data_IF_208866461265
#
_entry.id   IF_208866461265
#
_cell.length_a   1.000
_cell.length_b   1.000
_cell.length_c   1.000
_cell.angle_alpha   90.00
_cell.angle_beta   90.00
_cell.angle_gamma   90.00
#
_symmetry.space_group_name_H-M   'P 1'
#
loop_
_entity.id
_entity.type
_entity.pdbx_description
1 polymer ?
#
# COMPACT_ATOMS: atom_id res chain seq x y z
N UNK A 1 -36.04 0.78 12.82
CA UNK A 1 -35.82 0.64 11.24
C UNK A 1 -33.99 1.65 11.41
N UNK A 2 -34.29 2.80 11.39
CA UNK A 2 -32.93 3.83 10.74
C UNK A 2 -32.02 3.07 11.53
N UNK A 3 -31.86 2.38 12.49
CA UNK A 3 -30.66 2.18 13.28
C UNK A 3 -30.01 0.80 12.48
N UNK A 4 -30.88 -0.19 12.19
CA UNK A 4 -30.46 -1.41 11.21
C UNK A 4 -29.49 -1.04 9.77
N UNK A 5 -30.25 0.34 9.54
CA UNK A 5 -29.85 0.53 8.16
C UNK A 5 -28.31 1.21 8.50
N UNK A 6 -28.06 2.04 9.59
CA UNK A 6 -26.92 2.58 9.98
C UNK A 6 -26.08 1.02 10.43
N UNK A 7 -26.59 0.31 10.95
CA UNK A 7 -25.45 -0.35 11.45
C UNK A 7 -25.09 -1.47 9.53
N UNK A 8 -25.89 -1.33 9.18
CA UNK A 8 -25.43 -1.99 8.07
C UNK A 8 -24.82 -1.01 7.21
N UNK A 9 -24.70 0.17 6.89
CA UNK A 9 -23.73 1.10 6.32
C UNK A 9 -22.69 1.16 7.48
N UNK A 10 -22.31 0.80 8.22
CA UNK A 10 -21.54 0.63 9.43
C UNK A 10 -20.55 -1.06 9.49
N UNK A 11 -21.03 -1.87 9.17
CA UNK A 11 -20.46 -2.92 8.58
C UNK A 11 -19.77 -3.22 7.45
N UNK A 12 -18.29 -3.25 8.29
CA UNK A 12 -16.93 -3.33 7.15
C UNK A 12 -17.35 -4.79 7.20
N UNK A 13 -18.03 -5.31 5.60
CA UNK A 13 -18.08 -6.59 5.57
C UNK A 13 -16.53 -7.37 5.02
N UNK A 14 -15.55 -7.85 5.84
CA UNK A 14 -14.13 -8.45 5.55
C UNK A 14 -14.50 -9.32 4.83
N UNK A 15 -15.58 -9.97 4.88
CA UNK A 15 -15.92 -11.05 3.66
C UNK A 15 -16.14 -11.19 2.61
N UNK A 16 -16.79 -9.25 1.77
CA UNK A 16 -16.63 -9.36 1.22
C UNK A 16 -15.49 -8.54 0.18
N UNK A 17 -14.13 -8.27 0.73
CA UNK A 17 -12.77 -7.64 0.07
C UNK A 17 -12.21 -8.61 -1.07
N UNK A 18 -13.44 -8.87 -2.36
CA UNK A 18 -12.98 -9.11 -3.31
C UNK A 18 -13.47 -8.24 -4.18
N UNK A 19 -12.77 -6.78 -3.96
CA UNK A 19 -12.67 -5.61 -4.91
C UNK A 19 -11.65 -5.64 -6.01
N UNK A 20 -11.76 -5.37 -7.04
CA UNK A 20 -10.91 -5.91 -8.37
C UNK A 20 -10.09 -4.33 -8.31
N UNK A 21 -10.63 -3.34 -7.76
CA UNK A 21 -10.30 -2.05 -7.69
C UNK A 21 -8.89 -1.43 -6.33
N UNK A 22 -9.01 -2.60 -5.45
CA UNK A 22 -7.83 -2.59 -4.62
C UNK A 22 -7.05 -2.40 -4.81
N UNK A 23 -5.85 -3.18 -5.96
CA UNK A 23 -4.90 -2.85 -7.36
C UNK A 23 -4.58 -1.18 -7.08
N UNK A 24 -5.69 -0.80 -8.21
CA UNK A 24 -5.39 0.64 -8.26
C UNK A 24 -5.60 1.06 -7.44
N UNK A 25 -6.08 1.29 -6.29
CA UNK A 25 -6.54 2.50 -5.10
C UNK A 25 -5.35 2.56 -4.08
N UNK A 26 -4.78 0.84 -3.89
CA UNK A 26 -3.67 1.03 -2.83
C UNK A 26 -2.41 1.20 -3.71
N UNK A 27 -2.32 0.83 -4.80
CA UNK A 27 -0.86 0.98 -6.11
C UNK A 27 -0.65 2.57 -5.73
N UNK A 28 -1.04 4.00 -5.51
CA UNK A 28 -0.76 5.03 -5.23
C UNK A 28 -0.33 5.03 -3.90
N UNK A 29 -0.59 4.43 -2.88
CA UNK A 29 -0.69 4.71 -1.51
C UNK A 29 1.06 3.51 -1.51
N UNK A 30 1.13 2.80 -1.56
CA UNK A 30 1.83 2.10 -1.64
C UNK A 30 3.36 2.77 -2.46
N UNK A 31 3.41 3.33 -3.47
CA UNK A 31 3.74 4.58 -4.12
C UNK A 31 4.77 5.56 -3.30
N UNK A 32 3.44 6.26 -2.76
CA UNK A 32 3.87 7.15 -1.89
C UNK A 32 5.07 6.48 -0.24
N UNK A 33 3.98 5.60 -0.21
CA UNK A 33 5.08 5.13 1.03
C UNK A 33 6.79 4.74 0.86
N UNK A 34 6.52 3.98 -0.04
CA UNK A 34 7.83 3.45 -0.94
C UNK A 34 8.69 4.14 -1.63
N UNK A 35 8.26 5.69 -1.72
CA UNK A 35 9.12 6.90 -2.43
C UNK A 35 9.55 7.91 -1.41
N UNK A 36 8.96 7.95 0.04
CA UNK A 36 9.06 8.36 1.23
C UNK A 36 10.23 7.18 2.10
N UNK A 37 10.06 6.28 2.08
CA UNK A 37 11.18 5.35 2.68
C UNK A 37 12.52 6.00 1.87
N UNK A 38 12.01 5.17 0.36
CA UNK A 38 13.44 5.52 -0.11
C UNK A 38 14.09 6.73 -0.03
N UNK A 39 13.22 8.18 -0.06
CA UNK A 39 13.98 9.38 -0.20
C UNK A 39 14.82 9.56 0.98
N UNK A 40 14.05 8.96 2.39
CA UNK A 40 14.73 9.20 3.68
C UNK A 40 16.12 8.01 3.87
N UNK A 41 16.14 7.43 3.15
CA UNK A 41 17.05 6.18 2.89
C UNK A 41 17.95 6.94 2.51
N UNK A 42 17.54 7.24 1.31
CA UNK A 42 18.94 7.80 0.12
C UNK A 42 19.31 8.60 0.41
N UNK A 43 18.86 9.79 0.83
CA UNK A 43 20.03 11.06 1.48
C UNK A 43 20.97 10.39 2.60
N UNK A 44 20.39 9.67 2.85
CA UNK A 44 21.88 8.79 4.09
C UNK A 44 22.29 7.61 3.81
N UNK A 45 22.01 7.16 2.73
CA UNK A 45 23.02 5.81 2.51
C UNK A 45 24.27 6.66 1.27
N UNK A 46 23.74 7.47 0.03
CA UNK A 46 24.86 7.49 -1.05
C UNK A 46 24.36 9.29 -1.13
N UNK A 47 25.58 9.59 -1.50
CA UNK A 47 25.49 10.96 -2.35
C UNK A 47 25.50 11.13 -3.52
N UNK A 48 25.30 10.07 -4.71
CA UNK A 48 25.01 10.08 -5.95
C UNK A 48 23.57 10.53 -6.07
N UNK A 49 22.85 11.70 -7.15
CA UNK A 49 21.45 11.81 -7.31
C UNK A 49 20.95 10.66 -7.84
N UNK A 50 21.72 10.45 -8.92
CA UNK A 50 21.41 8.78 -9.76
C UNK A 50 21.05 7.55 -8.57
N UNK A 51 22.11 7.50 -7.70
CA UNK A 51 21.62 6.23 -6.85
C UNK A 51 20.66 6.48 -5.73
N UNK A 52 20.71 8.41 -5.21
CA UNK A 52 19.27 8.03 -4.43
C UNK A 52 18.15 8.22 -5.44
N UNK A 53 18.04 8.31 -6.90
CA UNK A 53 16.70 7.61 -7.19
C UNK A 53 16.37 6.76 -7.33
N UNK A 54 17.57 5.58 -7.98
CA UNK A 54 17.91 4.04 -7.95
C UNK A 54 17.06 3.35 -6.42
N UNK A 55 17.67 4.25 -5.41
CA UNK A 55 17.12 3.88 -4.03
C UNK A 55 15.51 4.01 -4.12
N UNK A 56 15.20 4.98 -4.18
CA UNK A 56 13.89 5.72 -4.58
C UNK A 56 12.68 4.59 -5.46
N UNK A 57 13.14 3.95 -6.50
CA UNK A 57 12.30 3.18 -7.17
C UNK A 57 12.43 1.24 -6.51
N UNK A 58 13.62 1.10 -5.73
CA UNK A 58 14.02 0.10 -5.20
C UNK A 58 12.72 0.00 -3.76
N UNK A 59 13.03 1.21 -3.38
CA UNK A 59 11.77 1.16 -2.18
C UNK A 59 10.28 1.07 -2.86
N UNK A 60 9.91 1.68 -4.14
CA UNK A 60 8.44 1.90 -4.16
C UNK A 60 8.15 0.49 -5.03
N UNK A 61 9.21 -0.41 -5.36
CA UNK A 61 8.95 -2.07 -5.82
C UNK A 61 8.51 -2.83 -4.68
N UNK A 62 9.89 -2.67 -3.75
CA UNK A 62 9.82 -3.50 -2.02
C UNK A 62 8.02 -3.48 -1.76
N UNK A 63 7.94 -1.88 -2.11
CA UNK A 63 6.57 -1.83 -0.99
C UNK A 63 5.46 -2.37 -1.99
N UNK A 64 5.50 -2.23 -2.99
CA UNK A 64 4.41 -3.12 -3.97
C UNK A 64 4.11 -4.60 -3.41
N UNK A 65 5.65 -5.00 -3.28
CA UNK A 65 5.50 -6.49 -3.00
C UNK A 65 5.01 -6.94 -1.90
N UNK A 66 5.57 -6.10 -0.69
CA UNK A 66 5.01 -6.39 0.44
C UNK A 66 3.63 -5.86 0.93
N UNK A 67 3.02 -5.11 0.12
CA UNK A 67 1.95 -4.48 0.21
C UNK A 67 0.97 -5.64 -0.20
N UNK A 68 1.19 -5.87 -1.54
CA UNK A 68 0.06 -6.81 -2.01
C UNK A 68 0.45 -8.36 -1.97
N UNK A 69 1.63 -8.77 -1.29
CA UNK A 69 1.79 -9.76 -0.34
C UNK A 69 1.10 -10.16 1.17
N UNK A 70 0.81 -8.77 1.63
CA UNK A 70 -0.20 -8.55 2.88
C UNK A 70 -1.23 -9.03 2.62
N UNK A 71 -2.02 -8.08 1.62
CA UNK A 71 -3.15 -8.46 1.45
C UNK A 71 -4.11 -9.96 0.55
N UNK A 72 -2.72 -10.14 0.43
CA UNK A 72 -2.88 -11.68 -0.48
C UNK A 72 -3.36 -12.92 0.64
N UNK A 73 -2.04 -12.32 1.99
CA UNK A 73 -2.53 -13.45 2.85
C UNK A 73 -3.44 -13.04 3.81
N UNK A 74 -4.09 -12.01 3.79
CA UNK A 74 -5.32 -11.65 4.50
C UNK A 74 -6.34 -12.09 4.06
N UNK A 75 -6.63 -12.21 2.29
CA UNK A 75 -7.34 -12.83 1.78
C UNK A 75 -7.92 -14.07 1.74
N UNK A 76 -6.54 -14.61 2.09
CA UNK A 76 -6.05 -16.18 2.05
C UNK A 76 -6.40 -16.81 3.88
N UNK A 77 -7.01 -16.11 4.48
CA UNK A 77 -7.43 -16.74 6.05
C UNK A 77 -9.04 -16.34 6.72
#
# INVERSE_FOLDING_TARGET
>A
MRDGLKQRLLRVDYESWDNPWYGFVAAPVLAILGGSFGYFLGVHLVSSPLAEEIIAYVCIAITFFVGYIGVALIDMY
#
